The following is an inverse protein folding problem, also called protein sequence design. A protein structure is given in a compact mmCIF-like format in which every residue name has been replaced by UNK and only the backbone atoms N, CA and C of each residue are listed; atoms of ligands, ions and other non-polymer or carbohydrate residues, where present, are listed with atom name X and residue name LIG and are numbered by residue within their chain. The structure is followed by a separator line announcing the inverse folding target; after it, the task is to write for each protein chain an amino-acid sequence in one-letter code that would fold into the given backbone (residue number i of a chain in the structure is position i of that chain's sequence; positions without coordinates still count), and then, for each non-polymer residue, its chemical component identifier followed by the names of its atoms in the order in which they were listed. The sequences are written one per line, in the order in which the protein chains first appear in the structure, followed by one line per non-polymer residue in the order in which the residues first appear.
data_IF_712926388543
#
_entry.id   IF_712926388543
#
_cell.length_a   1.000
_cell.length_b   1.000
_cell.length_c   1.000
_cell.angle_alpha   90.00
_cell.angle_beta   90.00
_cell.angle_gamma   90.00
#
_symmetry.space_group_name_H-M   'P 1'
#
loop_
_entity.id
_entity.type
_entity.pdbx_description
1 polymer ?
#
# COMPACT_ATOMS: atom_id res chain seq x y z
N UNK A 1 -8.15 -43.39 3.65
CA UNK A 1 -7.50 -43.17 2.25
C UNK A 1 -7.52 -41.12 2.15
N UNK A 2 -6.44 -41.17 1.60
CA UNK A 2 -5.85 -39.66 1.45
C UNK A 2 -6.31 -39.16 0.32
N UNK A 3 -7.58 -38.51 -0.05
CA UNK A 3 -7.95 -38.05 -1.42
C UNK A 3 -6.39 -37.35 -2.17
N UNK A 4 -5.81 -37.67 -3.02
CA UNK A 4 -4.82 -36.86 -3.72
C UNK A 4 -5.36 -35.58 -4.77
N UNK A 5 -4.73 -34.52 -4.62
CA UNK A 5 -4.93 -33.22 -5.52
C UNK A 5 -5.64 -33.28 -6.74
N UNK A 6 -6.15 -34.57 -7.32
CA UNK A 6 -6.59 -34.48 -8.66
C UNK A 6 -8.35 -35.08 -8.26
N UNK A 7 -8.57 -35.20 -7.13
CA UNK A 7 -9.69 -35.77 -6.67
C UNK A 7 -11.26 -34.32 -6.49
N UNK A 8 -10.40 -33.09 -6.66
CA UNK A 8 -11.27 -31.82 -6.70
C UNK A 8 -11.73 -31.50 -7.95
N UNK A 9 -13.31 -31.25 -7.41
CA UNK A 9 -14.16 -30.98 -8.48
C UNK A 9 -13.48 -30.08 -9.77
N UNK A 10 -13.59 -30.15 -10.59
CA UNK A 10 -12.97 -29.43 -11.48
C UNK A 10 -14.37 -28.10 -11.96
N UNK A 11 -15.50 -27.71 -11.10
CA UNK A 11 -16.23 -27.13 -11.55
C UNK A 11 -16.26 -25.62 -11.29
N UNK A 12 -14.63 -25.09 -10.26
CA UNK A 12 -15.27 -23.82 -9.96
C UNK A 12 -13.17 -23.61 -9.84
N UNK A 13 -12.71 -24.33 -10.68
CA UNK A 13 -11.13 -24.17 -11.02
C UNK A 13 -11.22 -23.42 -12.44
N UNK A 14 -11.43 -22.65 -12.88
CA UNK A 14 -11.48 -21.48 -14.02
C UNK A 14 -10.30 -22.32 -14.82
N UNK A 15 -9.81 -22.67 -15.95
CA UNK A 15 -8.48 -22.73 -16.42
C UNK A 15 -7.23 -22.16 -16.51
N UNK A 16 -7.73 -20.71 -15.58
CA UNK A 16 -6.58 -19.52 -15.07
C UNK A 16 -5.90 -19.24 -14.08
N UNK A 17 -5.31 -21.01 -13.42
CA UNK A 17 -4.47 -21.49 -11.77
C UNK A 17 -3.36 -21.66 -12.94
N UNK A 18 -2.91 -20.21 -12.96
CA UNK A 18 -1.09 -20.08 -13.02
C UNK A 18 -0.17 -20.73 -12.05
N UNK A 19 0.37 -21.94 -12.24
CA UNK A 19 0.94 -22.68 -11.26
C UNK A 19 2.13 -21.52 -10.14
N UNK A 20 2.33 -20.63 -11.14
CA UNK A 20 2.93 -19.46 -10.30
C UNK A 20 2.64 -18.41 -9.58
N UNK A 21 1.35 -18.25 -9.40
CA UNK A 21 0.73 -17.47 -8.71
C UNK A 21 0.03 -17.95 -7.77
N UNK A 22 0.85 -19.77 -7.46
CA UNK A 22 0.21 -20.14 -5.99
C UNK A 22 1.28 -20.36 -5.24
N UNK A 23 0.65 -19.44 -4.00
CA UNK A 23 2.07 -19.73 -2.73
C UNK A 23 1.48 -20.77 -1.37
N UNK A 24 2.00 -21.21 -0.86
CA UNK A 24 1.86 -21.85 0.29
C UNK A 24 2.85 -22.08 1.82
N UNK A 25 1.92 -21.39 2.70
CA UNK A 25 2.68 -20.55 4.26
C UNK A 25 1.54 -21.36 5.17
N UNK A 26 1.87 -22.00 6.16
CA UNK A 26 1.61 -22.64 7.10
C UNK A 26 0.23 -23.49 6.71
N UNK A 27 0.72 -24.21 5.67
CA UNK A 27 -0.15 -25.43 5.09
C UNK A 27 -1.41 -24.77 4.47
N UNK A 28 -1.42 -23.85 4.61
CA UNK A 28 -2.18 -23.01 3.53
C UNK A 28 -1.99 -22.69 2.55
N UNK A 29 -2.56 -22.57 1.33
CA UNK A 29 -2.40 -22.33 0.14
C UNK A 29 -2.93 -21.28 -0.24
N UNK A 30 -2.67 -20.14 -0.96
CA UNK A 30 -3.24 -18.73 -1.27
C UNK A 30 -2.67 -18.95 -2.69
N UNK A 31 -3.89 -18.15 -3.46
CA UNK A 31 -3.57 -17.78 -5.16
C UNK A 31 -4.52 -16.58 -5.78
N UNK A 32 -3.98 -15.81 -6.56
CA UNK A 32 -4.54 -14.66 -7.00
C UNK A 32 -5.34 -15.52 -8.50
N UNK A 33 -7.03 -15.58 -8.34
CA UNK A 33 -7.59 -16.53 -9.50
C UNK A 33 -8.09 -15.09 -10.28
N UNK A 34 -8.64 -15.00 -11.29
CA UNK A 34 -9.39 -14.57 -12.19
C UNK A 34 -10.11 -13.00 -11.91
N UNK A 35 -10.82 -12.88 -11.04
CA UNK A 35 -11.61 -11.99 -10.08
C UNK A 35 -11.91 -11.85 -8.50
N UNK A 36 -10.95 -12.63 -7.97
CA UNK A 36 -11.07 -12.62 -6.76
C UNK A 36 -8.99 -13.40 -6.30
N UNK A 37 -9.25 -13.64 -4.88
CA UNK A 37 -8.45 -13.91 -4.37
C UNK A 37 -8.89 -15.41 -3.61
N UNK A 38 -8.01 -16.22 -3.29
CA UNK A 38 -8.65 -17.87 -2.93
C UNK A 38 -7.82 -18.55 -1.69
N UNK A 39 -8.27 -19.19 -1.35
CA UNK A 39 -7.29 -19.82 0.18
C UNK A 39 -7.76 -21.51 -0.14
N UNK A 40 -6.66 -22.30 0.32
CA UNK A 40 -7.15 -23.77 0.27
C UNK A 40 -6.31 -24.19 1.49
N UNK A 41 -7.01 -24.70 2.25
CA UNK A 41 -6.53 -25.05 4.26
C UNK A 41 -7.51 -26.86 4.37
N UNK A 42 -7.82 -27.42 2.95
CA UNK A 42 -8.28 -28.58 3.25
C UNK A 42 -9.47 -28.53 2.17
N UNK A 43 -10.44 -27.30 2.42
CA UNK A 43 -11.41 -26.83 1.77
C UNK A 43 -11.39 -25.27 0.87
N UNK A 44 -11.89 -24.77 -0.39
CA UNK A 44 -11.60 -23.75 -1.22
C UNK A 44 -12.22 -23.18 -0.98
N UNK A 45 -11.71 -21.61 -0.40
CA UNK A 45 -12.52 -20.96 -0.01
C UNK A 45 -12.11 -19.16 -0.51
N UNK A 46 -12.97 -18.65 -0.74
CA UNK A 46 -12.85 -16.92 -0.98
C UNK A 46 -12.07 -15.91 -0.41
N UNK A 47 -10.51 -15.65 -0.46
CA UNK A 47 -10.05 -14.59 0.71
C UNK A 47 -10.98 -13.38 0.40
N UNK A 48 -11.54 -12.93 1.29
CA UNK A 48 -11.52 -11.11 1.22
C UNK A 48 -10.76 -10.70 1.18
N UNK A 49 -10.40 -9.88 0.06
CA UNK A 49 -9.93 -8.31 -0.34
C UNK A 49 -10.29 -7.25 -0.21
N UNK A 50 -10.32 -6.04 0.32
CA UNK A 50 -10.66 -4.78 0.76
C UNK A 50 -10.31 -4.09 -1.12
N UNK A 51 -9.15 -4.62 -1.43
CA UNK A 51 -8.58 -3.96 -2.32
C UNK A 51 -8.82 -4.75 -4.07
N UNK A 52 -9.56 -5.37 -3.70
CA UNK A 52 -10.29 -6.25 -4.97
C UNK A 52 -10.27 -5.53 -6.16
N UNK A 53 -11.38 -4.58 -5.91
CA UNK A 53 -11.94 -3.75 -7.09
C UNK A 53 -10.92 -2.56 -7.68
N UNK A 54 -9.86 -2.11 -6.79
CA UNK A 54 -8.26 -1.96 -7.31
C UNK A 54 -7.43 -2.36 -8.18
N UNK A 55 -7.31 -3.65 -7.74
CA UNK A 55 -6.27 -4.69 -8.17
C UNK A 55 -6.94 -4.89 -9.59
N UNK A 56 -8.18 -5.42 -9.58
CA UNK A 56 -9.10 -6.50 -10.86
C UNK A 56 -9.28 -4.93 -11.89
N UNK A 57 -9.78 -3.94 -11.70
CA UNK A 57 -9.83 -2.54 -12.66
C UNK A 57 -8.65 -2.33 -13.56
N UNK A 58 -7.13 -2.26 -12.52
CA UNK A 58 -6.24 -2.11 -13.39
C UNK A 58 -5.23 -3.75 -13.91
N UNK A 59 -6.17 -4.37 -13.71
CA UNK A 59 -5.03 -5.95 -14.09
C UNK A 59 -5.51 -5.58 -15.66
N UNK A 60 -4.46 -6.63 -16.45
CA UNK A 60 -4.15 -6.82 -17.46
C UNK A 60 -3.97 -8.39 -17.87
N UNK A 61 -5.40 -8.90 -18.24
CA UNK A 61 -6.21 -10.19 -18.66
C UNK A 61 -5.22 -10.64 -19.80
N UNK A 62 -4.71 -9.96 -20.68
CA UNK A 62 -4.01 -10.86 -21.24
C UNK A 62 -2.91 -11.02 -21.29
N UNK A 63 -2.07 -10.57 -20.18
CA UNK A 63 -1.09 -11.12 -19.51
C UNK A 63 -0.99 -11.78 -17.71
N UNK A 64 -2.47 -12.36 -17.62
CA UNK A 64 -2.51 -13.05 -16.63
C UNK A 64 -1.41 -14.00 -16.39
N UNK A 65 -0.77 -14.70 -17.17
CA UNK A 65 0.08 -15.78 -17.56
C UNK A 65 1.60 -15.54 -16.85
N UNK A 66 1.63 -14.13 -16.62
CA UNK A 66 3.10 -13.65 -15.92
C UNK A 66 2.36 -12.99 -14.57
N UNK A 67 1.24 -13.41 -14.04
CA UNK A 67 0.90 -13.32 -12.69
C UNK A 67 2.25 -14.55 -12.04
N UNK A 68 2.90 -14.03 -10.87
CA UNK A 68 3.17 -15.09 -9.98
C UNK A 68 2.91 -14.74 -8.39
N UNK A 69 3.50 -15.30 -7.58
CA UNK A 69 3.51 -15.38 -6.16
C UNK A 69 4.59 -15.03 -5.14
N UNK A 70 5.07 -14.63 -4.82
CA UNK A 70 6.02 -14.57 -3.71
C UNK A 70 5.65 -14.44 -2.14
N UNK A 71 6.66 -14.88 -1.15
CA UNK A 71 6.42 -14.49 0.04
C UNK A 71 7.43 -13.79 0.95
N UNK A 72 7.28 -13.05 2.27
CA UNK A 72 7.87 -12.38 2.80
C UNK A 72 7.95 -12.87 4.63
N UNK A 73 8.89 -14.33 4.74
CA UNK A 73 8.56 -14.22 6.52
C UNK A 73 8.46 -13.54 7.06
N UNK A 74 9.53 -13.11 7.32
CA UNK A 74 9.95 -11.96 8.33
C UNK A 74 8.32 -11.44 8.61
N UNK A 75 7.99 -10.43 7.60
CA UNK A 75 6.24 -9.99 7.84
C UNK A 75 5.37 -10.33 7.63
N UNK A 76 5.12 -11.76 7.67
CA UNK A 76 3.91 -12.42 7.20
C UNK A 76 3.05 -12.01 6.29
N UNK A 77 3.86 -11.52 4.80
CA UNK A 77 3.01 -11.38 4.27
C UNK A 77 3.46 -12.61 2.79
N UNK A 78 2.23 -12.59 1.80
CA UNK A 78 1.99 -13.08 0.52
C UNK A 78 2.11 -12.06 -0.47
N UNK A 79 3.08 -11.78 -1.41
CA UNK A 79 2.85 -11.20 -2.49
C UNK A 79 2.54 -11.62 -4.11
N UNK A 80 1.50 -11.12 -4.80
CA UNK A 80 1.54 -10.88 -6.12
C UNK A 80 1.71 -9.97 -6.38
N UNK A 81 2.47 -10.22 -7.99
CA UNK A 81 2.42 -9.28 -8.37
C UNK A 81 1.94 -9.69 -10.26
N UNK A 82 1.41 -8.92 -10.68
CA UNK A 82 0.98 -8.34 -11.80
C UNK A 82 1.37 -7.17 -12.39
N UNK A 83 0.57 -7.48 -14.34
CA UNK A 83 0.80 -6.48 -15.07
C UNK A 83 -0.54 -5.25 -14.81
N UNK A 84 -0.23 -4.54 -14.95
CA UNK A 84 -1.54 -3.22 -15.13
C UNK A 84 -2.14 -2.80 -15.73
N UNK A 85 -2.79 -2.49 -16.67
CA UNK A 85 -3.64 -2.81 -18.02
C UNK A 85 -2.96 -2.12 -18.86
N UNK A 86 -2.24 -1.11 -18.72
CA UNK A 86 -1.51 -0.79 -19.88
C UNK A 86 -0.10 -0.92 -20.21
N UNK A 87 0.36 -2.65 -19.22
CA UNK A 87 2.16 -3.21 -19.14
C UNK A 87 1.84 -4.80 -19.68
N UNK A 88 2.97 -4.80 -20.39
CA UNK A 88 3.25 -6.02 -20.74
C UNK A 88 4.04 -6.93 -19.73
N UNK A 89 4.82 -6.56 -18.85
CA UNK A 89 5.65 -6.75 -17.53
C UNK A 89 4.87 -6.50 -15.95
N UNK A 90 5.32 -7.26 -15.49
CA UNK A 90 4.98 -7.44 -13.63
C UNK A 90 5.25 -5.56 -13.13
N UNK A 91 4.68 -4.92 -12.91
CA UNK A 91 4.93 -3.55 -12.87
C UNK A 91 3.98 -2.99 -11.53
N UNK A 92 3.41 -3.65 -11.08
CA UNK A 92 2.46 -4.22 -9.77
C UNK A 92 2.09 -5.19 -8.91
N UNK A 93 1.89 -4.59 -7.82
CA UNK A 93 1.97 -5.98 -6.54
C UNK A 93 0.94 -5.35 -5.51
N UNK A 94 0.21 -6.62 -5.08
CA UNK A 94 -0.46 -6.39 -3.86
C UNK A 94 -0.21 -7.52 -3.02
N UNK A 95 -0.17 -7.28 -1.95
CA UNK A 95 0.40 -8.17 -0.70
C UNK A 95 -1.01 -8.78 0.17
N UNK A 96 -0.65 -9.41 1.21
CA UNK A 96 -1.84 -9.95 2.25
C UNK A 96 -0.96 -10.19 3.30
N UNK A 97 -0.76 -9.66 4.80
CA UNK A 97 -0.41 -10.39 5.28
C UNK A 97 -1.62 -11.19 5.95
N UNK A 98 -1.29 -12.09 6.47
CA UNK A 98 -1.91 -13.25 6.88
C UNK A 98 -2.08 -13.20 8.18
N UNK A 99 -1.05 -13.04 9.29
CA UNK A 99 -1.39 -12.80 10.33
C UNK A 99 -3.00 -11.63 10.69
N UNK A 100 -2.34 -10.55 10.32
CA UNK A 100 -2.83 -9.64 10.59
C UNK A 100 -3.82 -9.63 9.44
N UNK A 101 -4.39 -10.19 8.56
CA UNK A 101 -5.43 -10.48 7.29
C UNK A 101 -5.76 -8.59 6.82
N UNK A 102 -4.67 -7.98 6.76
CA UNK A 102 -4.96 -6.74 5.53
C UNK A 102 -4.37 -6.96 4.89
N UNK A 103 -4.39 -5.69 3.84
CA UNK A 103 -4.16 -5.87 2.25
C UNK A 103 -3.64 -4.32 2.00
N UNK A 104 -1.98 -4.69 1.51
CA UNK A 104 -1.37 -3.30 0.99
C UNK A 104 -0.93 -3.32 -0.78
N UNK A 105 -0.81 -2.59 -1.11
CA UNK A 105 -0.46 -2.25 -3.07
C UNK A 105 0.68 -1.53 -3.01
N UNK A 106 1.11 -1.38 -4.31
CA UNK A 106 2.27 -0.84 -4.73
C UNK A 106 2.51 -0.80 -6.28
N UNK A 107 3.31 -0.02 -6.76
CA UNK A 107 4.18 0.03 -7.84
C UNK A 107 5.50 -0.69 -7.58
N UNK A 108 6.17 -1.72 -8.34
CA UNK A 108 7.11 -2.15 -8.87
C UNK A 108 7.34 -3.18 -9.42
N UNK A 109 8.33 -2.73 -10.76
CA UNK A 109 9.41 -3.78 -11.63
C UNK A 109 10.03 -4.94 -11.26
N UNK A 110 9.14 -6.15 -11.04
CA UNK A 110 10.01 -7.31 -10.61
C UNK A 110 9.32 -8.51 -11.63
N UNK A 111 10.06 -9.25 -11.88
CA UNK A 111 10.21 -10.63 -12.46
C UNK A 111 10.16 -11.63 -12.08
N UNK A 112 10.96 -11.96 -11.10
CA UNK A 112 10.90 -13.03 -10.31
C UNK A 112 11.19 -12.42 -8.76
N UNK A 113 10.34 -13.62 -7.97
CA UNK A 113 10.61 -13.21 -6.22
C UNK A 113 11.08 -14.29 -5.82
N UNK A 114 12.20 -14.97 -4.89
CA UNK A 114 12.50 -15.98 -4.06
C UNK A 114 12.60 -15.26 -2.44
N UNK A 115 11.81 -15.73 -1.40
CA UNK A 115 12.59 -15.53 -0.11
C UNK A 115 12.75 -16.76 0.59
N UNK A 116 13.65 -17.30 1.14
CA UNK A 116 14.58 -18.34 1.13
C UNK A 116 15.01 -18.18 2.87
N UNK A 117 14.92 -18.91 3.53
CA UNK A 117 15.03 -19.09 5.05
C UNK A 117 17.17 -19.18 5.35
N UNK A 118 17.90 -19.75 3.96
CA UNK A 118 18.89 -19.63 3.58
C UNK A 118 19.80 -18.57 3.72
N UNK A 119 19.05 -17.51 3.49
CA UNK A 119 19.17 -16.10 3.16
C UNK A 119 18.76 -15.04 4.35
N UNK A 120 19.30 -14.17 4.76
CA UNK A 120 18.98 -12.91 5.18
C UNK A 120 17.86 -12.13 4.78
N UNK A 121 18.00 -11.93 3.77
CA UNK A 121 17.19 -10.88 2.65
C UNK A 121 16.41 -12.00 1.55
N UNK A 122 14.81 -11.41 1.14
CA UNK A 122 14.55 -12.16 -0.18
C UNK A 122 15.41 -11.42 -1.56
N UNK A 123 15.14 -12.41 -2.89
CA UNK A 123 15.64 -11.74 -3.99
C UNK A 123 14.64 -11.81 -5.01
N UNK A 124 15.14 -10.40 -5.77
CA UNK A 124 14.60 -10.09 -6.98
C UNK A 124 14.61 -10.28 -7.89
N UNK A 125 14.60 -10.74 -9.24
CA UNK A 125 14.50 -10.34 -10.18
C UNK A 125 14.28 -8.98 -11.13
N UNK A 126 15.26 -8.02 -11.68
CA UNK A 126 14.87 -6.91 -12.87
C UNK A 126 15.83 -6.98 -13.40
N UNK A 127 15.63 -6.34 -14.87
CA UNK A 127 16.48 -6.13 -16.71
C UNK A 127 17.88 -7.35 -16.02
N UNK A 128 17.63 -8.23 -16.15
CA UNK A 128 18.61 -9.05 -15.59
C UNK A 128 19.59 -9.23 -14.65
N UNK A 129 18.75 -8.34 -13.32
CA UNK A 129 20.15 -8.23 -11.81
C UNK A 129 19.10 -8.85 -11.32
N UNK A 130 19.63 -9.36 -10.44
CA UNK A 130 19.38 -9.83 -9.05
C UNK A 130 19.64 -8.85 -7.69
N UNK A 131 18.75 -8.64 -7.21
CA UNK A 131 19.07 -7.51 -6.40
C UNK A 131 18.62 -7.93 -5.00
N UNK A 132 18.49 -7.68 -3.76
CA UNK A 132 18.01 -8.24 -2.21
C UNK A 132 16.91 -6.96 -2.00
N UNK A 133 15.70 -7.60 -1.47
CA UNK A 133 14.84 -6.76 -1.01
C UNK A 133 14.79 -6.22 0.16
N UNK A 134 13.74 -5.51 0.72
CA UNK A 134 14.18 -5.46 2.73
C UNK A 134 15.07 -5.19 2.96
N UNK A 135 16.37 -4.46 2.28
CA UNK A 135 17.41 -4.66 2.28
C UNK A 135 17.66 -2.87 2.59
N UNK A 136 17.64 -2.40 3.71
CA UNK A 136 18.17 -0.48 3.68
C UNK A 136 17.10 0.22 3.26
N UNK A 137 17.77 2.00 2.84
CA UNK A 137 16.42 2.48 3.00
C UNK A 137 16.47 3.29 2.01
N UNK A 138 17.01 2.79 0.32
CA UNK A 138 16.75 3.29 -0.39
C UNK A 138 16.94 1.73 -1.89
N UNK A 139 15.84 2.68 -2.34
CA UNK A 139 16.07 1.09 -3.96
C UNK A 139 17.59 1.98 -4.81
N UNK A 140 18.15 0.58 -5.08
CA UNK A 140 20.11 0.53 -5.16
C UNK A 140 19.79 -0.14 -6.90
N UNK A 141 18.53 -0.23 -7.08
CA UNK A 141 18.53 -2.01 -8.23
C UNK A 141 18.97 -1.26 -9.34
N UNK A 142 19.07 0.29 -9.89
CA UNK A 142 19.86 0.57 -10.99
C UNK A 142 21.30 1.40 -10.84
N UNK A 143 21.54 0.86 -9.48
CA UNK A 143 23.33 1.12 -8.83
C UNK A 143 23.03 2.68 -8.80
N UNK A 144 22.15 3.48 -8.84
CA UNK A 144 22.15 4.63 -7.89
C UNK A 144 20.74 4.53 -6.99
N UNK A 145 21.27 5.36 -5.98
CA UNK A 145 20.32 5.07 -4.62
C UNK A 145 19.05 6.51 -5.37
N UNK A 146 18.11 5.27 -5.03
CA UNK A 146 16.61 6.31 -4.81
C UNK A 146 15.88 6.28 -3.69
N UNK A 147 15.25 7.38 -3.59
CA UNK A 147 14.27 7.25 -2.92
C UNK A 147 13.09 6.26 -2.84
N UNK A 148 12.59 5.77 -1.55
CA UNK A 148 11.64 4.92 -1.27
C UNK A 148 10.65 5.53 -0.52
N UNK A 149 9.58 6.04 -2.18
CA UNK A 149 8.54 6.53 -1.83
C UNK A 149 7.26 5.92 -1.10
N UNK A 150 7.22 6.33 0.22
CA UNK A 150 5.89 5.73 1.17
C UNK A 150 4.93 7.09 1.91
N UNK A 151 3.95 6.57 1.93
CA UNK A 151 2.88 7.00 2.09
C UNK A 151 2.19 5.92 3.15
N UNK A 152 1.28 6.98 4.23
CA UNK A 152 0.22 6.20 4.89
C UNK A 152 -1.11 7.28 4.86
N UNK A 153 -2.45 7.39 4.41
CA UNK A 153 -3.39 8.65 4.45
C UNK A 153 -4.72 7.42 5.09
N UNK A 154 -4.82 8.48 5.63
CA UNK A 154 -6.26 7.99 6.60
C UNK A 154 -7.98 7.87 5.64
N UNK A 155 -8.47 7.66 5.55
CA UNK A 155 -9.83 8.17 5.09
C UNK A 155 -10.05 8.96 5.53
N UNK A 156 -11.58 9.94 5.07
CA UNK A 156 -11.87 11.33 5.09
C UNK A 156 -12.62 11.09 6.64
N UNK A 157 -12.52 12.15 7.72
CA UNK A 157 -13.56 12.23 8.54
C UNK A 157 -14.45 13.61 8.69
N UNK A 158 -15.34 13.24 9.26
CA UNK A 158 -15.99 14.18 9.84
C UNK A 158 -15.90 15.02 11.17
N UNK A 159 -16.34 16.27 11.44
CA UNK A 159 -16.88 16.70 12.46
C UNK A 159 -18.59 16.27 13.04
N UNK A 160 -18.30 15.51 13.96
CA UNK A 160 -19.94 15.04 14.62
C UNK A 160 -20.57 14.64 13.49
N UNK A 161 -21.76 15.16 12.73
CA UNK A 161 -22.39 14.31 11.84
C UNK A 161 -22.04 14.92 10.27
N UNK A 162 -21.08 15.32 10.34
CA UNK A 162 -20.63 16.14 8.87
C UNK A 162 -21.55 17.14 8.57
N UNK A 163 -22.31 17.75 9.26
CA UNK A 163 -23.03 19.17 8.52
C UNK A 163 -22.39 20.13 9.23
N UNK A 164 -21.53 20.43 9.70
CA UNK A 164 -20.39 21.76 9.82
C UNK A 164 -19.09 21.28 9.09
N UNK A 165 -18.93 22.81 9.12
CA UNK A 165 -17.58 22.50 8.44
C UNK A 165 -16.37 22.66 9.32
N UNK A 166 -15.36 21.99 9.03
CA UNK A 166 -14.26 22.25 10.22
C UNK A 166 -13.18 23.10 9.99
N UNK A 167 -12.50 23.85 10.73
CA UNK A 167 -11.78 24.34 10.79
C UNK A 167 -10.52 23.58 11.46
N UNK A 168 -9.36 23.55 11.08
CA UNK A 168 -7.58 22.98 11.47
C UNK A 168 -6.93 24.33 11.39
N UNK A 169 -6.41 23.95 13.06
CA UNK A 169 -5.38 25.40 13.32
C UNK A 169 -3.74 24.77 13.06
N UNK A 170 -3.83 23.55 13.68
CA UNK A 170 -2.53 22.80 14.30
C UNK A 170 -2.86 21.72 14.35
N UNK A 171 -1.65 21.03 13.77
CA UNK A 171 -1.31 19.54 14.33
C UNK A 171 0.03 19.73 15.14
N UNK A 172 -0.15 17.95 15.48
CA UNK A 172 0.92 18.18 16.79
C UNK A 172 1.36 16.75 15.81
N UNK A 173 2.63 16.27 15.56
CA UNK A 173 2.77 15.38 15.04
C UNK A 173 3.60 14.46 16.10
N UNK A 174 3.43 12.74 15.63
CA UNK A 174 3.58 11.98 16.58
C UNK A 174 4.66 10.90 15.34
N UNK A 175 5.73 11.46 15.53
CA UNK A 175 6.48 10.56 14.24
C UNK A 175 7.94 9.94 15.14
N UNK A 176 8.40 9.25 14.96
CA UNK A 176 9.36 8.84 15.06
C UNK A 176 10.98 8.40 14.08
N UNK A 177 12.00 8.56 13.86
CA UNK A 177 12.85 8.85 12.51
C UNK A 177 13.99 7.83 13.24
N UNK A 178 13.55 6.96 14.30
CA UNK A 178 14.61 5.72 14.74
C UNK A 178 14.84 4.61 13.37
N UNK A 179 16.14 4.69 13.57
CA UNK A 179 16.60 3.82 12.33
C UNK A 179 17.16 4.33 10.92
N UNK A 180 16.72 5.88 10.94
CA UNK A 180 16.99 6.86 9.19
C UNK A 180 18.47 6.70 9.71
N UNK A 181 19.51 6.50 8.52
CA UNK A 181 20.44 7.11 7.97
C UNK A 181 20.88 8.36 7.61
N UNK A 182 19.51 9.27 6.98
CA UNK A 182 19.97 10.36 6.92
C UNK A 182 19.98 11.33 8.07
N UNK A 183 20.67 12.15 8.42
CA UNK A 183 21.58 13.23 9.27
C UNK A 183 19.92 14.20 9.70
N UNK A 184 19.58 14.70 8.71
CA UNK A 184 18.01 15.48 8.85
C UNK A 184 17.17 14.71 8.57
N UNK A 185 16.20 13.90 8.76
CA UNK A 185 15.34 13.10 8.44
C UNK A 185 14.03 13.81 8.39
N UNK A 186 13.30 13.80 7.85
CA UNK A 186 11.94 14.52 7.43
C UNK A 186 10.93 14.10 6.52
N UNK A 187 9.68 14.14 6.97
CA UNK A 187 8.26 13.53 6.50
C UNK A 187 7.63 14.77 6.11
N UNK A 188 6.65 14.63 4.89
CA UNK A 188 5.55 15.67 4.61
C UNK A 188 4.12 15.28 4.96
N UNK A 189 3.90 16.23 6.44
CA UNK A 189 2.25 15.54 6.07
C UNK A 189 1.73 16.96 5.60
N UNK A 190 0.62 16.20 5.03
CA UNK A 190 -0.83 16.73 4.03
C UNK A 190 -2.08 16.68 4.66
N UNK A 191 -2.41 17.71 4.89
CA UNK A 191 -4.04 17.78 5.08
C UNK A 191 -4.82 17.93 3.64
N UNK A 192 -5.71 17.39 3.35
CA UNK A 192 -6.78 17.10 2.13
C UNK A 192 -8.19 17.96 3.27
N UNK A 193 -8.52 19.19 2.41
CA UNK A 193 -10.09 19.30 2.78
C UNK A 193 -11.25 19.18 1.37
N UNK A 194 -12.76 18.95 1.64
CA UNK A 194 -13.47 18.77 0.68
C UNK A 194 -15.02 19.40 1.34
N UNK A 195 -15.62 19.70 0.52
CA UNK A 195 -16.67 20.65 1.25
C UNK A 195 -17.78 19.84 1.23
N UNK A 196 -17.89 18.43 0.73
CA UNK A 196 -19.37 17.43 0.63
C UNK A 196 -18.51 16.11 0.17
N UNK A 197 -18.92 15.25 0.87
CA UNK A 197 -18.63 13.40 0.37
C UNK A 197 -18.49 13.61 -0.88
N UNK A 198 -17.77 12.69 -1.27
CA UNK A 198 -17.42 11.95 -2.45
C UNK A 198 -16.86 13.42 -3.73
N UNK A 199 -16.85 14.36 -3.31
CA UNK A 199 -16.39 15.90 -3.84
C UNK A 199 -14.86 15.36 -4.32
N UNK A 200 -14.03 16.29 -4.87
CA UNK A 200 -12.78 16.29 -5.17
C UNK A 200 -11.88 17.19 -3.93
N UNK A 201 -10.90 16.85 -3.88
CA UNK A 201 -10.25 17.93 -2.59
C UNK A 201 -9.54 19.24 -3.45
N UNK A 202 -9.77 19.62 -5.02
CA UNK A 202 -9.24 20.50 -5.67
C UNK A 202 -11.13 21.07 -6.20
N UNK A 203 -11.40 21.96 -5.93
CA UNK A 203 -12.81 22.66 -5.74
C UNK A 203 -13.57 22.89 -7.38
N UNK A 204 -12.51 23.18 -8.11
CA UNK A 204 -12.79 23.73 -9.37
C UNK A 204 -12.25 23.79 -10.61
N UNK A 205 -12.39 23.17 -11.40
CA UNK A 205 -11.46 23.11 -12.46
C UNK A 205 -10.79 23.92 -13.23
N UNK A 206 -10.98 25.05 -12.70
CA UNK A 206 -10.29 26.65 -13.30
C UNK A 206 -9.98 27.09 -12.17
N UNK A 207 -9.54 26.96 -11.23
CA UNK A 207 -8.62 27.18 -10.00
C UNK A 207 -7.78 26.45 -9.60
N UNK A 208 -6.56 26.28 -9.84
CA UNK A 208 -5.99 25.12 -8.71
C UNK A 208 -5.56 25.61 -7.83
N UNK A 209 -6.92 25.97 -6.86
CA UNK A 209 -6.77 25.92 -5.49
C UNK A 209 -7.41 24.63 -4.81
N UNK A 210 -5.94 23.69 -4.47
CA UNK A 210 -6.23 22.38 -3.73
C UNK A 210 -6.34 22.53 -2.29
N UNK A 211 -7.42 22.75 -1.51
CA UNK A 211 -7.68 22.93 -0.54
C UNK A 211 -6.86 21.84 0.55
N UNK A 212 -5.71 22.33 0.26
CA UNK A 212 -4.51 21.33 0.96
C UNK A 212 -3.58 21.86 1.90
N UNK A 213 -2.98 21.90 3.10
CA UNK A 213 -2.05 22.05 4.28
C UNK A 213 -1.77 21.58 4.76
N UNK A 214 -0.05 21.55 3.57
CA UNK A 214 1.37 20.55 3.52
C UNK A 214 2.58 21.43 4.50
N UNK A 215 2.93 20.62 5.82
CA UNK A 215 3.93 20.89 6.18
C UNK A 215 5.00 20.15 6.56
N UNK A 216 6.03 20.27 6.36
CA UNK A 216 7.67 19.73 6.82
C UNK A 216 7.49 19.17 8.09
N UNK A 217 7.63 17.71 8.50
CA UNK A 217 8.18 17.40 9.84
C UNK A 217 9.41 16.89 10.54
N UNK A 218 9.91 17.36 10.16
CA UNK A 218 11.83 16.98 11.16
C UNK A 218 11.82 16.05 12.09
N UNK A 219 13.03 15.39 13.18
CA UNK A 219 12.77 15.07 14.43
C UNK A 219 13.20 16.49 14.98
N UNK A 220 12.42 16.22 16.58
CA UNK A 220 11.64 17.11 17.59
C UNK A 220 11.01 18.30 16.82
N UNK A 221 10.46 18.01 15.98
CA UNK A 221 8.99 19.12 15.72
C UNK A 221 7.82 18.97 16.35
N UNK A 222 7.71 19.77 17.25
CA UNK A 222 6.98 20.21 18.44
C UNK A 222 5.42 20.57 17.48
N UNK A 223 5.19 21.02 17.23
CA UNK A 223 3.86 21.44 16.50
C UNK A 223 3.89 21.99 15.50
N UNK A 224 2.76 22.50 14.31
CA UNK A 224 2.85 22.69 13.17
C UNK A 224 1.47 23.33 13.16
N UNK A 225 1.62 25.10 13.01
CA UNK A 225 0.79 25.41 12.60
C UNK A 225 -0.35 25.55 11.17
N UNK A 226 -1.54 25.39 11.30
CA UNK A 226 -2.26 24.89 9.92
C UNK A 226 -2.99 25.68 9.36
N UNK A 227 -3.32 26.30 8.03
CA UNK A 227 -4.96 26.62 8.43
C UNK A 227 -5.53 25.58 7.15
N UNK A 228 -6.75 25.45 7.36
CA UNK A 228 -7.72 24.45 6.61
C UNK A 228 -8.93 24.64 6.90
N UNK A 229 -9.82 24.28 5.91
CA UNK A 229 -11.11 24.39 6.29
C UNK A 229 -12.37 23.59 4.99
N UNK A 230 -12.55 22.80 5.79
CA UNK A 230 -14.07 21.99 4.70
C UNK A 230 -14.37 20.87 5.64
N UNK A 231 -15.58 20.47 5.40
CA UNK A 231 -16.71 19.50 5.60
C UNK A 231 -16.00 17.89 5.93
N UNK A 232 -15.29 17.41 5.04
CA UNK A 232 -14.74 16.30 5.08
C UNK A 232 -12.68 16.42 4.98
N UNK A 233 -12.15 15.79 5.81
CA UNK A 233 -10.34 16.54 5.94
C UNK A 233 -9.73 14.66 5.98
N UNK A 234 -8.86 14.90 4.90
CA UNK A 234 -8.34 13.58 4.99
C UNK A 234 -6.54 13.60 5.71
N UNK A 235 -6.00 13.17 6.40
CA UNK A 235 -4.52 13.13 6.76
C UNK A 235 -3.37 12.57 5.71
N UNK A 236 -2.64 12.66 5.66
CA UNK A 236 -1.38 11.75 4.83
C UNK A 236 -0.16 12.25 5.21
N UNK A 237 0.40 11.25 5.65
CA UNK A 237 2.08 11.47 5.88
C UNK A 237 2.92 10.50 4.78
N UNK A 238 3.90 11.02 4.31
CA UNK A 238 4.46 10.64 3.40
C UNK A 238 6.21 11.36 3.39
N UNK A 239 7.03 10.50 2.48
CA UNK A 239 8.73 10.76 2.41
C UNK A 239 8.87 9.93 1.33
N UNK A 240 10.06 11.00 0.70
CA UNK A 240 10.59 10.87 -1.01
C UNK A 240 11.98 11.11 -0.78
N UNK A 241 12.69 10.87 0.39
CA UNK A 241 14.08 11.03 0.94
C UNK A 241 14.58 9.56 1.02
N UNK A 242 16.08 9.69 0.55
CA UNK A 242 16.73 8.18 0.90
C UNK A 242 17.09 8.74 2.15
N UNK A 243 17.29 7.00 2.62
CA UNK A 243 17.64 7.00 4.17
C UNK A 243 17.26 7.33 4.83
N UNK A 244 15.65 7.86 4.94
CA UNK A 244 14.70 8.03 5.87
C UNK A 244 13.69 6.77 6.10
N UNK A 245 13.59 6.70 7.71
CA UNK A 245 12.78 5.33 8.11
C UNK A 245 11.77 6.56 9.11
N UNK A 246 10.45 5.75 9.27
CA UNK A 246 9.78 6.16 10.37
C UNK A 246 8.63 5.77 10.51
N UNK A 247 8.77 5.85 11.44
CA UNK A 247 7.33 5.48 12.35
C UNK A 247 5.91 6.59 12.90
N UNK A 248 4.83 6.43 12.58
CA UNK A 248 3.98 7.27 12.96
C UNK A 248 3.29 6.79 14.08
N UNK A 249 2.91 7.35 15.24
CA UNK A 249 2.63 7.39 16.78
C UNK A 249 0.80 7.62 16.35
N UNK A 250 0.48 8.13 17.20
CA UNK A 250 -1.11 9.14 17.10
C UNK A 250 -1.25 10.57 17.08
N UNK A 251 -0.86 10.89 15.54
CA UNK A 251 -1.07 12.24 15.43
C UNK A 251 -2.01 13.02 16.13
N UNK A 252 -2.05 14.41 16.58
CA UNK A 252 -3.24 15.14 16.74
C UNK A 252 -3.43 16.17 16.00
N UNK A 253 -4.70 16.55 15.82
CA UNK A 253 -5.11 17.44 14.95
C UNK A 253 -6.13 18.56 15.40
N UNK A 254 -6.18 19.54 16.07
CA UNK A 254 -7.07 20.81 16.65
C UNK A 254 -7.95 21.14 15.48
N UNK A 255 -9.36 20.88 15.55
CA UNK A 255 -10.40 21.11 14.97
C UNK A 255 -11.25 21.97 15.60
N UNK A 256 -11.98 22.76 14.89
CA UNK A 256 -12.76 23.41 15.87
C UNK A 256 -14.08 23.55 14.86
N UNK A 257 -15.03 23.78 15.12
CA UNK A 257 -16.16 24.10 14.23
C UNK A 257 -15.98 25.65 13.71
N UNK A 258 -16.30 25.56 12.16
CA UNK A 258 -16.59 26.73 11.60
C UNK A 258 -17.87 26.94 10.84
N UNK A 259 -18.84 27.02 11.13
CA UNK A 259 -20.25 26.67 10.67
C UNK A 259 -20.69 26.03 9.88
N UNK A 260 -21.82 26.42 9.27
CA UNK A 260 -22.91 25.73 8.10
C UNK A 260 -22.34 25.70 6.89
N UNK A 261 -21.94 27.17 6.87
CA UNK A 261 -21.54 27.46 5.26
C UNK A 261 -20.38 28.03 4.98
#
# INVERSE_FOLDING_TARGET
KQKTAYEIPKRDWSSDVCSSDLISVNNITYWMGHKKFFTYNGTVESLPCSLRQYVFNDFNYSQEAQVYAGSVGEFNEIWWFYCSQNSVTPDRYVIYNYMERIWYYGQMNRTAWIDCPAREYPIAAIDGNLIYQEDGLADNATGTALPLTAYIQSADFDLDDGYQFAFVKRLIPDITFSGSTDTTPAVTMTLYARDFPGGPYNQETDEPVARTATVPVEQYSEQKWVRLRGRQIAFRVSSDSTGTQWSLGIPRIDVQPDGKR
#
